data_IF_362868478288
#
_entry.id   IF_362868478288
#
_cell.length_a   1.000
_cell.length_b   1.000
_cell.length_c   1.000
_cell.angle_alpha   90.00
_cell.angle_beta   90.00
_cell.angle_gamma   90.00
#
_symmetry.space_group_name_H-M   'P 1'
#
loop_
_entity.id
_entity.type
_entity.pdbx_description
1 polymer ?
#
# COMPACT_ATOMS: atom_id res chain seq x y z
N UNK A 1 17.51 5.86 7.54
CA UNK A 1 16.45 6.25 6.97
C UNK A 1 15.62 7.19 8.06
N UNK A 2 15.41 8.80 7.27
CA UNK A 2 15.35 9.79 7.80
C UNK A 2 13.81 9.75 8.17
N UNK A 3 13.32 10.05 9.89
CA UNK A 3 12.42 9.66 10.60
C UNK A 3 11.59 10.90 10.25
N UNK A 4 11.89 12.20 9.33
CA UNK A 4 10.67 13.53 9.83
C UNK A 4 9.27 13.56 9.39
N UNK A 5 8.05 13.69 9.64
CA UNK A 5 6.94 13.41 8.69
C UNK A 5 7.49 14.31 7.29
N UNK A 6 6.89 13.88 6.28
CA UNK A 6 6.63 14.09 4.94
C UNK A 6 5.85 15.15 4.89
N UNK A 7 5.71 16.29 4.90
CA UNK A 7 4.51 17.61 4.79
C UNK A 7 3.41 17.11 4.13
N UNK A 8 2.29 16.54 3.88
CA UNK A 8 1.41 16.21 2.50
C UNK A 8 0.22 17.23 2.74
N UNK A 9 0.49 17.81 1.44
CA UNK A 9 -0.46 18.78 1.23
C UNK A 9 -2.06 18.48 1.21
N UNK A 10 -2.82 19.28 2.42
CA UNK A 10 -4.22 18.79 1.83
C UNK A 10 -4.98 18.93 0.76
N UNK A 11 -4.56 20.38 0.42
CA UNK A 11 -5.24 20.77 -0.96
C UNK A 11 -5.27 19.50 -2.32
N UNK A 12 -4.42 18.38 -2.12
CA UNK A 12 -4.32 17.23 -2.74
C UNK A 12 -6.14 16.51 -2.98
N UNK A 13 -6.61 16.47 -1.37
CA UNK A 13 -7.66 15.70 -1.66
C UNK A 13 -8.59 16.63 -1.78
N UNK A 14 -9.59 16.05 -2.98
CA UNK A 14 -10.76 16.48 -3.49
C UNK A 14 -12.21 15.89 -3.07
N UNK A 15 -12.77 16.30 -3.68
CA UNK A 15 -14.22 15.72 -3.13
C UNK A 15 -14.35 14.26 -3.22
N UNK A 16 -13.72 13.57 -4.62
CA UNK A 16 -13.88 12.57 -5.27
C UNK A 16 -12.74 11.78 -5.48
N UNK A 17 -11.56 12.68 -5.32
CA UNK A 17 -9.85 11.68 -6.26
C UNK A 17 -8.89 12.97 -5.27
N UNK A 18 -7.78 12.09 -5.47
CA UNK A 18 -6.48 12.78 -5.08
C UNK A 18 -6.06 13.49 -6.21
N UNK A 19 -5.91 14.63 -6.33
CA UNK A 19 -5.69 15.09 -7.41
C UNK A 19 -4.28 16.19 -7.00
N UNK A 20 -2.94 16.15 -7.86
CA UNK A 20 -1.88 17.24 -7.77
C UNK A 20 -1.20 17.20 -9.23
N UNK A 21 0.06 18.25 -9.09
CA UNK A 21 0.84 18.19 -9.46
C UNK A 21 2.22 16.65 -9.57
N UNK A 22 2.42 15.90 -10.34
CA UNK A 22 3.41 14.99 -10.15
C UNK A 22 4.71 15.48 -9.86
N UNK A 23 5.37 15.19 -8.73
CA UNK A 23 6.91 15.43 -8.82
C UNK A 23 6.74 16.87 -7.69
N UNK A 24 5.79 17.49 -7.70
CA UNK A 24 5.76 19.00 -6.88
C UNK A 24 4.86 18.43 -5.49
N UNK A 25 3.14 18.44 -5.42
CA UNK A 25 2.51 17.89 -4.78
C UNK A 25 2.36 16.92 -4.52
N UNK A 26 1.93 16.04 -5.64
CA UNK A 26 2.03 14.28 -5.53
C UNK A 26 3.03 13.62 -5.91
N UNK A 27 4.12 14.00 -4.50
CA UNK A 27 5.76 12.76 -4.61
C UNK A 27 4.94 11.67 -4.29
N UNK A 28 6.08 10.56 -5.01
CA UNK A 28 6.72 8.91 -4.32
C UNK A 28 6.40 9.03 -2.84
N UNK A 29 6.51 9.92 -1.95
CA UNK A 29 6.92 9.50 -0.67
C UNK A 29 5.16 9.99 -0.24
N UNK A 30 4.39 10.66 -0.64
CA UNK A 30 3.15 11.22 -0.24
C UNK A 30 2.11 9.86 -1.16
N UNK A 31 2.55 9.64 -1.81
CA UNK A 31 2.14 8.17 -2.85
C UNK A 31 2.24 7.37 -1.96
N UNK A 32 3.66 6.62 -1.46
CA UNK A 32 3.65 5.73 -0.51
C UNK A 32 2.87 6.27 0.92
N UNK A 33 2.92 7.28 1.55
CA UNK A 33 1.68 7.67 2.80
C UNK A 33 0.39 7.22 2.56
N UNK A 34 0.09 7.69 1.45
CA UNK A 34 -1.31 7.26 0.83
C UNK A 34 -1.54 6.02 0.87
N UNK A 35 -1.17 4.83 0.23
CA UNK A 35 -0.89 3.75 0.20
C UNK A 35 -0.74 2.88 1.57
N UNK A 36 -0.06 3.51 2.43
CA UNK A 36 0.14 3.06 4.16
C UNK A 36 -1.09 3.39 4.43
N UNK A 37 -2.06 3.96 4.54
CA UNK A 37 -3.41 4.69 4.82
C UNK A 37 -4.66 3.69 4.20
N UNK A 38 -4.22 3.18 3.40
CA UNK A 38 -5.78 2.83 2.46
C UNK A 38 -6.22 1.93 3.17
N UNK A 39 -5.45 0.71 3.41
CA UNK A 39 -5.74 -0.73 4.10
C UNK A 39 -6.70 -0.18 5.12
N UNK A 40 -5.61 0.00 5.88
CA UNK A 40 -6.47 0.79 7.28
C UNK A 40 -7.88 1.02 6.81
N UNK A 41 -7.66 1.96 6.00
CA UNK A 41 -9.31 2.66 5.49
C UNK A 41 -10.31 1.83 5.13
N UNK A 42 -10.07 0.71 4.26
CA UNK A 42 -10.47 0.35 3.79
C UNK A 42 -11.30 -0.97 4.31
N UNK A 43 -10.35 -1.69 4.87
CA UNK A 43 -10.56 -3.21 5.74
C UNK A 43 -10.93 -4.10 4.55
N UNK A 44 -10.26 -4.24 3.64
CA UNK A 44 -9.94 -5.32 2.46
C UNK A 44 -9.17 -6.62 2.50
N UNK A 45 -9.16 -7.52 1.98
CA UNK A 45 -8.06 -7.96 1.79
C UNK A 45 -7.52 -8.22 0.42
N UNK A 46 -7.71 -7.06 0.21
CA UNK A 46 -7.00 -7.12 -1.57
C UNK A 46 -7.24 -5.93 -1.92
N UNK A 47 -6.52 -5.38 -2.79
CA UNK A 47 -6.43 -3.94 -3.27
C UNK A 47 -5.58 -4.01 -4.66
N UNK A 48 -6.86 -4.04 -6.03
CA UNK A 48 -6.44 -3.59 -7.12
C UNK A 48 -5.76 -2.25 -7.28
N UNK A 49 -4.27 -2.13 -7.89
CA UNK A 49 -3.44 -0.95 -8.45
C UNK A 49 -3.38 -0.97 -9.75
N UNK A 50 -3.71 0.28 -10.50
CA UNK A 50 -3.92 0.58 -11.57
C UNK A 50 -3.39 1.69 -11.77
N UNK A 51 -2.47 2.02 -13.19
CA UNK A 51 -2.33 3.54 -13.21
C UNK A 51 -2.37 3.46 -15.17
N UNK A 52 -2.69 5.13 -15.35
CA UNK A 52 -2.79 5.39 -16.54
C UNK A 52 -1.27 5.23 -17.52
N UNK A 53 -1.52 5.73 -18.61
CA UNK A 53 -0.23 5.71 -19.27
C UNK A 53 0.49 7.15 -19.43
N UNK A 54 0.51 7.83 -17.87
CA UNK A 54 1.26 9.43 -18.00
C UNK A 54 2.97 8.65 -17.76
N UNK A 55 4.00 9.10 -17.61
CA UNK A 55 5.30 9.35 -17.86
C UNK A 55 5.49 9.20 -16.28
N UNK A 56 4.87 9.55 -15.30
CA UNK A 56 5.08 9.48 -13.48
C UNK A 56 4.17 8.67 -13.04
N UNK A 57 3.39 7.47 -13.67
CA UNK A 57 2.38 6.70 -13.38
C UNK A 57 2.60 6.09 -12.53
N UNK A 58 4.07 5.05 -13.18
CA UNK A 58 4.26 3.62 -13.05
C UNK A 58 4.96 3.85 -11.72
N UNK A 59 5.94 4.96 -11.40
CA UNK A 59 6.69 5.68 -10.32
C UNK A 59 5.61 5.81 -9.26
N UNK A 60 4.45 6.61 -9.24
CA UNK A 60 3.87 6.93 -8.29
C UNK A 60 2.99 5.56 -7.77
N UNK A 61 2.89 4.71 -8.93
CA UNK A 61 2.37 3.50 -8.35
C UNK A 61 3.25 2.39 -7.75
N UNK A 62 4.01 2.32 -8.16
CA UNK A 62 5.34 1.45 -7.44
C UNK A 62 5.25 2.13 -5.66
N UNK A 63 5.42 3.25 -5.41
CA UNK A 63 5.63 4.16 -4.29
C UNK A 63 4.48 3.67 -3.23
N UNK A 64 2.97 3.58 -4.49
CA UNK A 64 1.59 2.87 -3.70
C UNK A 64 1.58 1.97 -3.18
N UNK A 65 2.22 1.08 -3.96
CA UNK A 65 2.01 -0.50 -3.33
C UNK A 65 3.39 -0.54 -2.71
N UNK A 66 4.24 0.11 -2.69
CA UNK A 66 4.89 -0.12 -1.31
C UNK A 66 4.59 0.20 -0.01
N UNK A 67 3.47 1.32 -0.03
CA UNK A 67 2.93 1.72 1.09
C UNK A 67 1.78 0.33 1.47
N UNK A 68 1.10 0.07 0.99
CA UNK A 68 0.18 -1.21 0.66
C UNK A 68 0.39 -2.39 1.14
N UNK A 69 1.60 -2.56 0.94
CA UNK A 69 2.17 -4.02 1.18
C UNK A 69 3.13 -3.82 2.45
N UNK A 70 3.53 -2.80 2.85
CA UNK A 70 4.33 -2.14 4.16
C UNK A 70 3.03 -2.36 5.66
N UNK A 71 2.05 -2.65 4.97
CA UNK A 71 0.57 -2.53 6.20
C UNK A 71 0.06 -3.77 6.08
N UNK A 72 0.22 -4.47 4.91
CA UNK A 72 -0.29 -5.66 4.53
C UNK A 72 0.50 -7.02 5.54
N UNK A 73 0.23 -6.53 6.95
CA UNK A 73 0.34 -8.03 7.92
C UNK A 73 0.19 -8.98 7.20
N UNK A 74 0.83 -9.52 5.86
CA UNK A 74 0.33 -10.89 5.16
C UNK A 74 0.12 -11.91 6.35
N UNK A 75 -1.10 -12.33 6.98
CA UNK A 75 -1.56 -13.25 7.42
C UNK A 75 -1.36 -14.45 6.94
N UNK A 76 -0.81 -14.42 5.48
CA UNK A 76 -0.19 -15.92 5.49
C UNK A 76 0.43 -15.43 3.55
N UNK A 77 1.63 -15.97 3.09
CA UNK A 77 1.82 -15.82 1.75
C UNK A 77 1.45 -17.33 1.39
N UNK A 78 0.37 -17.66 0.39
CA UNK A 78 0.12 -18.79 -0.37
C UNK A 78 0.70 -19.39 -2.11
N UNK A 79 1.82 -19.87 -1.79
CA UNK A 79 2.38 -20.60 -2.82
C UNK A 79 1.97 -21.71 -3.78
N UNK A 80 1.35 -21.36 -4.76
CA UNK A 80 0.65 -22.42 -5.61
C UNK A 80 1.86 -22.85 -7.00
N UNK A 81 1.67 -24.06 -7.07
CA UNK A 81 2.74 -24.60 -7.92
C UNK A 81 1.46 -25.72 -8.94
N UNK A 82 0.37 -25.46 -9.17
CA UNK A 82 -0.32 -26.72 -9.98
C UNK A 82 -0.70 -27.72 -9.10
N UNK A 83 0.38 -28.83 -8.97
CA UNK A 83 0.06 -29.64 -8.76
C UNK A 83 0.59 -29.63 -6.68
N UNK A 84 0.70 -29.05 -6.42
CA UNK A 84 0.75 -28.76 -4.66
C UNK A 84 1.17 -27.26 -4.74
N UNK A 85 0.36 -27.09 -3.28
CA UNK A 85 0.49 -25.45 -2.70
C UNK A 85 1.07 -25.88 -1.06
N UNK A 86 1.65 -24.34 -0.76
CA UNK A 86 2.01 -24.62 0.45
C UNK A 86 2.14 -23.01 1.21
N UNK A 87 1.01 -22.53 2.39
CA UNK A 87 1.06 -21.51 3.38
C UNK A 87 2.07 -21.31 3.82
N UNK A 88 3.23 -19.75 4.04
CA UNK A 88 3.59 -19.12 4.86
C UNK A 88 3.19 -18.44 5.50
N UNK A 89 2.90 -18.19 6.91
CA UNK A 89 1.90 -17.60 7.87
C UNK A 89 2.98 -17.17 9.21
N UNK A 90 3.34 -16.32 9.88
CA UNK A 90 3.43 -15.95 11.12
C UNK A 90 2.36 -16.89 11.91
N UNK A 91 3.67 -17.54 12.42
CA UNK A 91 2.71 -18.64 13.53
C UNK A 91 1.62 -18.02 14.32
N UNK A 92 0.48 -18.71 14.71
CA UNK A 92 -0.54 -18.08 16.09
C UNK A 92 -0.90 -19.24 16.70
N UNK A 93 0.06 -20.24 16.91
CA UNK A 93 -0.05 -22.33 17.59
C UNK A 93 -0.12 -21.59 18.40
N UNK A 94 0.01 -20.46 19.82
CA UNK A 94 0.03 -20.72 20.51
C UNK A 94 -1.85 -20.45 21.44
N UNK A 95 -2.05 -21.43 22.16
CA UNK A 95 -3.69 -21.42 22.41
C UNK A 95 -3.60 -20.00 23.48
N UNK A 96 -4.60 -18.71 23.47
CA UNK A 96 -4.79 -18.28 24.31
C UNK A 96 -4.71 -18.12 25.92
N UNK A 97 -3.51 -17.87 26.41
CA UNK A 97 -2.91 -18.75 27.66
C UNK A 97 -4.44 -17.92 28.51
N UNK A 98 -5.58 -18.36 28.80
CA UNK A 98 -6.74 -18.46 29.53
C UNK A 98 -5.84 -18.72 31.19
#
# INVERSE_FOLDING_TARGET
>A
MSTAPVPVDLTLFKAYDVRGIAGENLTDKVAYRIGRAAPHYLNVPEIAVGHDMRLSSPQLAASLLRGIIVQVTTDGLTFDYGDWWFNVRPSNTEPPCV
#
